data_IF_363053672312
#
_entry.id   IF_363053672312
#
_cell.length_a   1.000
_cell.length_b   1.000
_cell.length_c   1.000
_cell.angle_alpha   90.00
_cell.angle_beta   90.00
_cell.angle_gamma   90.00
#
_symmetry.space_group_name_H-M   'P 1'
#
loop_
_entity.id
_entity.type
_entity.pdbx_description
1 polymer ?
#
# COMPACT_ATOMS: atom_id res chain seq x y z
N UNK A 1 1.90 -10.59 15.62
CA UNK A 1 2.06 -11.51 14.97
C UNK A 1 2.94 -11.17 13.93
N UNK A 2 3.79 -11.90 13.08
CA UNK A 2 4.36 -11.70 11.95
C UNK A 2 4.37 -12.78 10.68
N UNK A 3 2.70 -13.41 10.40
CA UNK A 3 2.91 -14.27 9.68
C UNK A 3 3.07 -13.33 8.48
N UNK A 4 3.03 -12.22 7.98
CA UNK A 4 3.31 -11.64 6.68
C UNK A 4 4.78 -10.92 6.79
N UNK A 5 5.58 -11.83 7.74
CA UNK A 5 6.63 -11.21 7.73
C UNK A 5 7.75 -11.11 6.45
N UNK A 6 8.21 -10.09 5.76
CA UNK A 6 9.12 -9.84 4.69
C UNK A 6 8.13 -10.04 3.15
N UNK A 7 6.39 -10.27 3.73
CA UNK A 7 5.94 -10.32 2.20
C UNK A 7 5.27 -9.09 2.05
N UNK A 8 5.33 -8.79 0.61
CA UNK A 8 5.47 -7.47 -0.46
C UNK A 8 4.30 -7.27 -0.38
N UNK A 9 2.89 -5.93 -0.41
CA UNK A 9 1.81 -5.90 -0.18
C UNK A 9 1.42 -4.26 -0.71
N UNK A 10 0.59 -4.43 -2.03
CA UNK A 10 0.14 -3.17 -2.23
C UNK A 10 -1.52 -3.36 -1.89
N UNK A 11 -1.72 -1.93 -1.27
CA UNK A 11 -3.25 -1.53 -0.52
C UNK A 11 -3.42 -0.47 -1.51
N UNK A 12 -4.76 -0.43 -2.32
CA UNK A 12 -5.23 0.50 -3.29
C UNK A 12 -6.51 1.05 -2.22
N UNK A 13 -6.72 2.05 -2.69
CA UNK A 13 -7.52 2.85 -1.56
C UNK A 13 -7.87 3.16 -0.08
N UNK A 14 -6.21 3.15 0.15
CA UNK A 14 -5.68 3.45 1.56
C UNK A 14 -5.92 4.58 2.12
N UNK A 15 -6.42 5.79 1.48
CA UNK A 15 -6.92 6.78 1.75
C UNK A 15 -8.26 6.98 2.46
N UNK A 16 -9.12 5.81 3.13
CA UNK A 16 -10.27 6.13 3.75
C UNK A 16 -9.92 5.20 4.93
N UNK A 17 -10.76 5.37 5.65
CA UNK A 17 -10.70 4.82 7.26
C UNK A 17 -10.44 3.21 6.97
N UNK A 18 -11.63 2.57 5.87
CA UNK A 18 -11.33 1.07 5.90
C UNK A 18 -9.88 0.64 5.46
N UNK A 19 -9.21 1.77 4.65
CA UNK A 19 -7.86 1.38 3.91
C UNK A 19 -6.81 1.64 5.53
N UNK A 20 -7.39 2.50 5.99
CA UNK A 20 -6.45 2.70 7.42
C UNK A 20 -6.49 1.47 8.36
N UNK A 21 -7.46 0.93 8.54
CA UNK A 21 -7.58 -0.24 8.97
C UNK A 21 -6.81 -1.68 8.50
N UNK A 22 -6.53 -1.63 7.46
CA UNK A 22 -6.46 -2.95 6.49
C UNK A 22 -4.46 -2.28 6.36
N UNK A 23 -4.01 -1.33 6.63
CA UNK A 23 -2.77 -0.89 6.69
C UNK A 23 -2.45 -1.50 8.37
N UNK A 24 -2.84 -0.89 8.71
CA UNK A 24 -3.00 -1.67 10.86
C UNK A 24 -2.68 -2.94 10.80
N UNK A 25 -3.69 -4.05 10.12
CA UNK A 25 -3.68 -4.94 10.41
C UNK A 25 -2.71 -5.77 9.85
N UNK A 26 -2.00 -5.25 8.42
CA UNK A 26 -1.01 -5.76 7.54
C UNK A 26 0.61 -5.32 8.48
N UNK A 27 0.71 -4.12 8.73
CA UNK A 27 1.54 -3.57 9.21
C UNK A 27 2.09 -4.59 10.40
N UNK A 28 1.04 -4.72 11.14
CA UNK A 28 1.31 -5.60 12.71
C UNK A 28 1.52 -6.72 12.42
N UNK A 29 1.34 -7.18 11.17
CA UNK A 29 1.73 -8.75 10.42
C UNK A 29 3.04 -8.83 10.42
N UNK A 30 3.85 -7.81 10.01
CA UNK A 30 5.01 -7.40 9.52
C UNK A 30 5.48 -7.50 8.35
N UNK A 31 4.21 -7.37 7.52
CA UNK A 31 4.29 -7.00 6.04
C UNK A 31 5.40 -5.44 5.28
N UNK A 32 5.63 -5.87 4.13
CA UNK A 32 6.10 -4.64 3.84
C UNK A 32 4.95 -3.88 2.58
N UNK A 33 4.73 -2.52 3.31
CA UNK A 33 3.37 -2.66 2.31
C UNK A 33 3.55 -1.20 1.75
N UNK A 34 2.73 -0.88 0.59
CA UNK A 34 3.13 0.35 -0.12
C UNK A 34 1.36 0.69 -0.40
N UNK A 35 0.63 1.60 0.50
CA UNK A 35 -0.28 2.40 0.27
C UNK A 35 -0.78 3.31 -0.65
N UNK A 36 -1.43 3.35 -1.69
CA UNK A 36 -2.36 4.20 -2.55
C UNK A 36 -3.57 4.30 -2.74
N UNK A 37 -3.49 5.81 -2.99
CA UNK A 37 -4.80 6.05 -2.92
C UNK A 37 -5.04 7.54 -4.03
N UNK A 38 -5.98 7.99 -3.35
CA UNK A 38 -6.18 9.65 -4.79
C UNK A 38 -5.72 10.70 -3.91
N UNK A 39 -6.13 10.64 -2.32
CA UNK A 39 -5.90 11.77 -1.31
C UNK A 39 -4.55 11.74 -0.49
N UNK A 40 -3.47 12.27 -1.20
CA UNK A 40 -1.85 12.63 -0.87
C UNK A 40 -1.91 12.77 0.80
N UNK A 41 -2.63 13.62 1.20
CA UNK A 41 -2.66 14.29 2.76
C UNK A 41 -3.07 13.16 3.46
N UNK A 42 -4.07 12.08 3.27
CA UNK A 42 -4.70 11.14 3.89
C UNK A 42 -3.80 9.43 3.95
N UNK A 43 -2.54 9.35 2.61
CA UNK A 43 -1.30 8.89 2.83
C UNK A 43 -0.40 9.20 3.51
N UNK A 44 -0.18 10.55 3.87
CA UNK A 44 1.15 11.17 4.23
C UNK A 44 0.72 10.58 6.12
N UNK A 45 -0.48 10.73 6.57
CA UNK A 45 -1.06 10.52 7.70
C UNK A 45 -0.73 8.73 7.94
N UNK A 46 -1.17 8.10 7.14
CA UNK A 46 -0.94 6.89 7.40
C UNK A 46 1.05 6.62 7.42
N UNK A 47 1.97 7.42 6.49
CA UNK A 47 3.21 7.35 6.77
C UNK A 47 3.29 8.17 7.87
N UNK A 48 2.75 8.46 8.63
CA UNK A 48 3.06 9.10 9.97
C UNK A 48 3.04 8.35 11.54
N UNK A 49 1.85 7.35 10.81
CA UNK A 49 1.23 6.45 11.83
C UNK A 49 2.01 5.47 11.83
N UNK A 50 2.53 5.21 10.50
CA UNK A 50 3.04 3.73 10.17
C UNK A 50 4.88 4.16 9.55
N UNK A 51 5.52 3.71 10.60
CA UNK A 51 6.60 4.39 10.26
C UNK A 51 7.40 2.97 8.78
N UNK A 52 8.00 3.14 7.97
CA UNK A 52 7.98 2.15 6.89
C UNK A 52 7.35 1.57 5.87
N UNK A 53 6.52 2.17 5.70
CA UNK A 53 5.63 2.06 4.61
C UNK A 53 5.89 2.76 3.69
N UNK A 54 5.46 2.81 2.17
CA UNK A 54 5.52 3.16 1.42
C UNK A 54 4.69 3.92 0.73
N UNK A 55 3.93 4.92 0.16
CA UNK A 55 3.31 5.73 -0.39
C UNK A 55 2.99 6.06 -2.00
N UNK A 56 2.03 5.80 -2.70
CA UNK A 56 2.24 6.18 -3.83
C UNK A 56 0.69 6.26 -4.45
N UNK A 57 0.36 8.09 -4.70
CA UNK A 57 -1.06 8.44 -5.21
C UNK A 57 -1.01 7.83 -6.52
N UNK A 58 -2.34 7.18 -6.20
CA UNK A 58 -3.01 6.62 -7.67
C UNK A 58 -4.44 6.57 -7.26
N UNK A 59 -4.94 6.54 -8.89
CA UNK A 59 -6.48 6.81 -8.93
C UNK A 59 -6.37 5.23 -9.56
N UNK A 60 -7.52 4.09 -9.27
CA UNK A 60 -7.42 2.86 -9.50
C UNK A 60 -8.15 3.11 -10.74
N UNK A 61 -9.02 3.56 -10.60
CA UNK A 61 -10.47 4.07 -11.65
C UNK A 61 -9.53 4.47 -13.42
N UNK A 62 -8.26 4.42 -13.09
CA UNK A 62 -7.30 4.65 -14.43
C UNK A 62 -6.55 3.53 -14.82
N UNK A 63 -7.55 2.73 -15.59
CA UNK A 63 -7.16 1.38 -16.50
C UNK A 63 -6.24 1.30 -16.78
N UNK A 64 -6.12 1.75 -17.62
CA UNK A 64 -4.98 2.24 -18.86
C UNK A 64 -4.02 2.72 -17.75
N UNK A 65 -3.46 2.50 -16.59
CA UNK A 65 -2.42 2.79 -16.06
C UNK A 65 -2.18 1.98 -14.76
N UNK A 66 -2.78 1.20 -14.53
CA UNK A 66 -2.62 -0.01 -14.03
C UNK A 66 -1.16 -0.87 -13.58
N UNK A 67 -0.98 -1.27 -14.94
CA UNK A 67 0.18 -2.23 -15.18
C UNK A 67 0.90 -1.36 -14.74
N UNK A 68 1.64 0.18 -15.34
CA UNK A 68 2.51 0.96 -14.62
C UNK A 68 2.59 1.17 -13.64
N UNK A 69 1.74 1.53 -12.96
CA UNK A 69 1.32 1.43 -11.40
C UNK A 69 1.76 0.25 -10.60
N UNK A 70 1.23 -0.70 -11.03
CA UNK A 70 1.97 -2.03 -10.49
C UNK A 70 3.49 -2.00 -10.41
N UNK A 71 3.94 -1.89 -11.25
CA UNK A 71 5.42 -2.27 -11.90
C UNK A 71 6.26 -0.99 -10.55
N UNK A 72 5.97 0.22 -10.91
CA UNK A 72 6.18 1.11 -10.16
C UNK A 72 5.89 0.76 -8.65
N UNK A 73 5.12 0.35 -7.79
CA UNK A 73 4.88 0.00 -6.69
C UNK A 73 5.84 -1.06 -6.69
N UNK A 74 5.88 -2.33 -7.30
CA UNK A 74 6.38 -3.37 -7.01
C UNK A 74 8.03 -2.91 -6.89
N UNK A 75 8.75 -2.22 -7.71
CA UNK A 75 9.74 -1.27 -7.37
C UNK A 75 9.90 -0.68 -6.44
N UNK A 76 9.18 -0.24 -5.79
CA UNK A 76 9.45 1.02 -4.28
C UNK A 76 9.82 -0.34 -3.32
N UNK A 77 8.53 -1.25 -3.34
CA UNK A 77 8.95 -2.74 -2.08
C UNK A 77 9.80 -3.68 -2.46
N UNK A 78 10.91 -3.44 -3.35
CA UNK A 78 12.18 -4.01 -3.74
C UNK A 78 12.34 -5.01 -4.61
N UNK A 79 11.54 -4.97 -5.52
CA UNK A 79 11.20 -5.69 -7.01
C UNK A 79 10.32 -7.05 -7.00
N UNK A 80 9.73 -7.21 -6.00
CA UNK A 80 9.10 -8.45 -5.75
C UNK A 80 7.46 -7.93 -4.81
N UNK A 81 6.70 -8.55 -5.45
CA UNK A 81 5.15 -8.25 -5.01
C UNK A 81 4.53 -10.03 -4.35
N UNK A 82 4.11 -9.73 -3.11
CA UNK A 82 3.29 -11.13 -2.99
C UNK A 82 1.66 -11.39 -3.00
N UNK A 83 1.06 -9.91 -2.96
CA UNK A 83 -0.36 -9.83 -2.92
C UNK A 83 -0.90 -8.02 -3.02
N UNK A 84 -1.93 -8.14 -3.19
CA UNK A 84 -2.26 -6.73 -3.74
C UNK A 84 -3.87 -7.32 -2.77
N UNK A 85 -4.13 -5.74 -2.23
CA UNK A 85 -5.58 -5.83 -1.48
C UNK A 85 -5.81 -4.66 -1.76
N UNK A 86 -7.06 -5.15 -2.74
CA UNK A 86 -7.59 -4.34 -3.63
C UNK A 86 -9.01 -3.67 -2.66
N UNK A 87 -9.04 -2.19 -2.13
CA UNK A 87 -9.98 -1.71 -0.85
C UNK A 87 -10.94 -0.93 -2.48
#
# INVERSE_FOLDING_TARGET
>A
MNDLKNKNVIVTGASGGIGHSIVKRLYDSGANILASGTRIEKLDELKKNFENIKILKFDISQSDKVEEFIENATNELGGSLDGIINN
#
